data_IF_656406951969
#
_entry.id   IF_656406951969
#
_cell.length_a   1.000
_cell.length_b   1.000
_cell.length_c   1.000
_cell.angle_alpha   90.00
_cell.angle_beta   90.00
_cell.angle_gamma   90.00
#
_symmetry.space_group_name_H-M   'P 1'
#
loop_
_entity.id
_entity.type
_entity.pdbx_description
1 polymer ?
#
# COMPACT_ATOMS: atom_id res chain seq x y z
N UNK A 1 -14.70 16.89 -1.19
CA UNK A 1 -14.19 16.17 0.16
C UNK A 1 -13.49 14.61 -0.38
N UNK A 2 -14.84 13.74 -0.82
CA UNK A 2 -14.77 12.26 -0.94
C UNK A 2 -13.26 11.89 -1.94
N UNK A 3 -13.86 12.54 -3.28
CA UNK A 3 -12.53 12.49 -4.25
C UNK A 3 -11.17 13.11 -3.31
N UNK A 4 -10.95 14.00 -3.04
CA UNK A 4 -9.34 14.03 -2.32
C UNK A 4 -9.15 13.24 -1.41
N UNK A 5 -10.26 12.16 -0.41
CA UNK A 5 -10.10 11.41 0.07
C UNK A 5 -9.53 9.91 -0.79
N UNK A 6 -10.45 9.46 -1.89
CA UNK A 6 -9.73 8.21 -2.65
C UNK A 6 -7.97 9.14 -3.21
N UNK A 7 -8.19 9.92 -4.00
CA UNK A 7 -6.89 10.35 -4.11
C UNK A 7 -5.49 9.99 -3.61
N UNK A 8 -5.74 10.40 -2.26
CA UNK A 8 -4.79 10.30 -1.05
C UNK A 8 -4.51 9.00 -0.31
N UNK A 9 -5.50 8.06 -0.68
CA UNK A 9 -5.72 6.45 -0.82
C UNK A 9 -5.14 5.57 -1.66
N UNK A 10 -5.09 6.09 -2.81
CA UNK A 10 -4.68 5.72 -3.92
C UNK A 10 -2.92 6.13 -4.12
N UNK A 11 -2.62 7.53 -3.37
CA UNK A 11 -1.43 7.58 -3.26
C UNK A 11 -0.63 7.27 -2.65
N UNK A 12 -0.96 6.68 -1.28
CA UNK A 12 -0.70 5.98 -0.05
C UNK A 12 -0.40 3.92 -0.87
N UNK A 13 -1.49 3.85 -1.40
CA UNK A 13 -1.16 2.22 -2.18
C UNK A 13 0.00 2.66 -2.61
N UNK A 14 0.16 3.32 -4.11
CA UNK A 14 0.90 3.40 -4.77
C UNK A 14 2.91 3.35 -4.21
N UNK A 15 2.60 4.26 -2.81
CA UNK A 15 4.03 3.98 -2.45
C UNK A 15 3.74 2.72 -1.73
N UNK A 16 3.25 2.59 -1.11
CA UNK A 16 3.28 0.69 -0.61
C UNK A 16 3.79 0.26 -1.73
N UNK A 17 3.27 0.19 -3.08
CA UNK A 17 3.55 -0.52 -3.86
C UNK A 17 4.74 -0.98 -4.40
N UNK A 18 5.65 0.45 -4.38
CA UNK A 18 6.92 0.93 -4.54
C UNK A 18 7.75 0.45 -3.42
N UNK A 19 7.15 0.46 -2.54
CA UNK A 19 8.29 -0.03 -0.81
C UNK A 19 8.27 -1.77 -1.22
N UNK A 20 7.05 -2.58 -1.55
CA UNK A 20 7.17 -3.86 -1.20
C UNK A 20 7.79 -4.31 -2.35
N UNK A 21 7.87 -3.48 -4.29
CA UNK A 21 8.83 -3.61 -4.91
C UNK A 21 10.11 -3.54 -4.81
N UNK A 22 10.70 -2.63 -3.93
CA UNK A 22 12.19 -2.54 -3.69
C UNK A 22 12.48 -3.76 -2.44
N UNK A 23 11.52 -3.90 -1.47
CA UNK A 23 11.69 -5.28 -0.28
C UNK A 23 11.71 -6.70 -0.85
N UNK A 24 11.16 -6.79 -2.65
CA UNK A 24 11.27 -8.20 -3.01
C UNK A 24 12.07 -8.19 -4.06
N UNK A 25 12.30 -6.91 -4.53
CA UNK A 25 13.39 -6.93 -5.94
C UNK A 25 15.00 -6.42 -5.29
N UNK A 26 16.18 -7.63 -5.23
CA UNK A 26 17.08 -7.17 -5.34
C UNK A 26 17.96 -6.14 -5.63
N UNK A 27 17.58 -4.71 -5.93
CA UNK A 27 17.40 -3.76 -6.79
C UNK A 27 18.81 -3.47 -6.20
N UNK A 28 18.72 -3.20 -4.38
CA UNK A 28 20.09 -2.37 -3.97
C UNK A 28 20.80 -3.36 -3.08
N UNK A 29 22.18 -4.02 -3.23
CA UNK A 29 22.96 -4.90 -2.71
C UNK A 29 22.74 -4.52 -0.97
N UNK A 30 22.52 -3.72 -0.33
CA UNK A 30 22.51 -3.54 0.63
C UNK A 30 21.49 -3.02 1.10
N UNK A 31 19.75 -4.08 0.72
CA UNK A 31 18.50 -3.26 1.32
C UNK A 31 18.11 -3.78 2.75
N UNK A 32 17.93 -2.92 3.37
CA UNK A 32 17.42 -3.21 4.77
C UNK A 32 15.89 -3.58 4.70
N UNK A 33 15.73 -3.69 3.76
CA UNK A 33 13.45 -4.51 3.45
C UNK A 33 13.78 -5.60 3.28
N UNK A 34 15.02 -6.01 2.75
CA UNK A 34 14.78 -7.66 2.36
C UNK A 34 14.99 -8.50 3.69
N UNK A 35 15.38 -8.04 4.66
CA UNK A 35 15.15 -8.97 5.96
C UNK A 35 13.30 -8.93 6.09
N UNK A 36 13.38 -8.25 6.50
CA UNK A 36 11.99 -7.22 6.62
C UNK A 36 10.63 -7.60 5.45
N UNK A 37 11.14 -8.62 4.27
CA UNK A 37 10.43 -9.03 3.13
C UNK A 37 8.66 -9.30 3.52
N UNK A 38 8.94 -10.32 4.53
CA UNK A 38 7.46 -10.74 5.01
C UNK A 38 6.89 -9.93 5.80
N UNK A 39 7.41 -8.96 6.71
CA UNK A 39 6.54 -7.96 7.12
C UNK A 39 6.22 -6.89 5.90
N UNK A 40 7.03 -6.70 5.27
CA UNK A 40 6.48 -4.97 4.09
C UNK A 40 5.68 -5.80 3.29
N UNK A 41 5.15 -7.35 2.90
CA UNK A 41 4.54 -7.83 2.34
C UNK A 41 3.15 -8.40 3.19
N UNK A 42 3.24 -8.55 4.44
CA UNK A 42 2.04 -8.50 5.17
C UNK A 42 1.02 -7.09 4.78
N UNK A 43 2.14 -5.99 5.54
CA UNK A 43 1.58 -4.55 6.08
C UNK A 43 1.09 -3.62 4.24
N UNK A 44 1.47 -4.81 3.35
CA UNK A 44 0.96 -4.13 2.00
C UNK A 44 -0.51 -4.80 1.96
N UNK A 45 -0.54 -5.92 2.50
CA UNK A 45 -1.98 -6.83 2.10
C UNK A 45 -3.28 -5.97 3.12
N UNK A 46 -2.72 -5.53 4.59
CA UNK A 46 -3.35 -5.11 5.42
C UNK A 46 -4.08 -3.36 4.87
N UNK A 47 -2.85 -2.84 4.56
CA UNK A 47 -3.15 -1.39 3.26
C UNK A 47 -3.83 -1.56 2.21
N UNK A 48 -3.90 -2.86 1.61
CA UNK A 48 -5.00 -2.93 0.18
C UNK A 48 -6.43 -3.12 0.89
N UNK A 49 -6.19 -3.66 2.31
CA UNK A 49 -7.51 -4.24 2.77
C UNK A 49 -8.25 -2.94 2.97
N UNK A 50 -7.28 -2.06 3.54
CA UNK A 50 -8.02 -0.44 4.03
C UNK A 50 -8.46 0.20 3.44
N UNK A 51 -7.61 0.44 2.16
CA UNK A 51 -7.56 1.30 0.82
C UNK A 51 -9.53 0.28 0.59
N UNK A 52 -9.46 -0.62 0.43
CA UNK A 52 -10.61 -1.36 -0.13
C UNK A 52 -11.57 -1.20 0.80
N UNK A 53 -11.81 -1.26 1.55
CA UNK A 53 -12.91 -1.11 2.48
C UNK A 53 -13.57 0.43 2.76
N UNK A 54 -12.40 1.43 2.94
CA UNK A 54 -12.02 2.98 2.37
C UNK A 54 -13.39 2.92 1.38
N UNK A 55 -12.94 2.62 -0.14
CA UNK A 55 -12.94 2.62 -1.28
C UNK A 55 -14.85 2.47 -0.76
N UNK A 56 -14.89 0.55 -0.97
CA UNK A 56 -16.57 0.66 -0.91
C UNK A 56 -17.26 0.98 0.20
N UNK A 57 -16.88 1.76 1.42
CA UNK A 57 -17.93 2.64 2.31
C UNK A 57 -17.86 4.05 1.99
N UNK A 58 -17.15 4.55 0.96
CA UNK A 58 -17.35 5.66 0.81
C UNK A 58 -18.24 5.34 -0.78
N UNK A 59 -18.09 4.40 -1.38
CA UNK A 59 -19.37 4.51 -2.30
C UNK A 59 -20.81 3.91 -2.34
N UNK A 60 -20.87 3.49 -1.10
CA UNK A 60 -22.32 2.73 -0.27
C UNK A 60 -22.72 3.71 0.58
N UNK A 61 -22.26 5.06 0.56
CA UNK A 61 -23.49 6.47 0.92
C UNK A 61 -23.98 6.95 0.01
N UNK A 62 -23.65 6.43 -1.04
CA UNK A 62 -24.86 7.09 -2.49
C UNK A 62 -26.06 5.56 -2.21
#
# INVERSE_FOLDING_TARGET
MRTAVLITFALIWILSLIVLAAALIDLFPDNPLKEYRLVVGLGFIVVTQLVRKAYRNLNRVE
#
